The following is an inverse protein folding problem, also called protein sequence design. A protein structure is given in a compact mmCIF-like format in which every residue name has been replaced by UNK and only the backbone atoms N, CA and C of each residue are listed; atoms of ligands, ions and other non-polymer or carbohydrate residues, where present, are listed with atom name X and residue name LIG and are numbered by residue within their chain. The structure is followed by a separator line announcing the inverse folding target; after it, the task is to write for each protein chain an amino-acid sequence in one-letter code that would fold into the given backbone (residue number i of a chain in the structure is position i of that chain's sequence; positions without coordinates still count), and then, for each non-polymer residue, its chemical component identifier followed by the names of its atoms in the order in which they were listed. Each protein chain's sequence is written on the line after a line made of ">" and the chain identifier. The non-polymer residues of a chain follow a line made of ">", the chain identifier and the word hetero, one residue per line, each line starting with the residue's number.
data_IF_825203242663
#
_entry.id   IF_825203242663
#
_cell.length_a   1.000
_cell.length_b   1.000
_cell.length_c   1.000
_cell.angle_alpha   90.00
_cell.angle_beta   90.00
_cell.angle_gamma   90.00
#
_symmetry.space_group_name_H-M   'P 1'
#
loop_
_entity.id
_entity.type
_entity.pdbx_description
1 polymer ?
#
# COMPACT_ATOMS: atom_id res chain seq x y z
N UNK A 1 -17.86 16.97 10.31
CA UNK A 1 -16.37 16.29 10.17
C UNK A 1 -15.45 17.13 10.13
N UNK A 2 -14.88 17.26 10.87
CA UNK A 2 -13.36 17.52 12.16
C UNK A 2 -12.24 17.86 10.74
N UNK A 3 -11.12 18.88 10.78
CA UNK A 3 -10.17 19.29 10.07
C UNK A 3 -9.20 18.20 10.01
N UNK A 4 -8.90 16.85 11.17
CA UNK A 4 -8.09 16.17 11.43
C UNK A 4 -8.63 14.99 10.30
N UNK A 5 -10.09 14.22 10.18
CA UNK A 5 -10.83 13.30 9.58
C UNK A 5 -10.40 13.68 8.28
N UNK A 6 -10.01 15.28 7.65
CA UNK A 6 -9.92 15.93 6.49
C UNK A 6 -8.88 15.98 5.91
N UNK A 7 -7.86 15.75 6.91
CA UNK A 7 -5.93 15.35 6.46
C UNK A 7 -5.63 13.65 6.90
N UNK A 8 -6.55 13.07 7.33
CA UNK A 8 -6.15 11.68 7.15
C UNK A 8 -6.59 11.51 6.01
N UNK A 9 -8.18 11.70 5.80
CA UNK A 9 -8.32 11.14 4.25
C UNK A 9 -7.49 11.65 2.54
N UNK A 10 -6.96 12.65 3.11
CA UNK A 10 -6.18 12.97 2.06
C UNK A 10 -4.76 12.65 1.86
N UNK A 11 -4.28 12.38 2.96
CA UNK A 11 -2.48 11.61 3.13
C UNK A 11 -2.80 9.82 2.51
N UNK A 12 -4.15 9.43 3.15
CA UNK A 12 -4.74 7.79 2.82
C UNK A 12 -4.54 8.19 1.42
N UNK A 13 -5.25 8.77 0.42
CA UNK A 13 -5.51 8.87 -0.85
C UNK A 13 -4.45 8.87 -1.41
N UNK A 14 -3.39 10.38 -1.20
CA UNK A 14 -2.26 10.06 -1.58
C UNK A 14 -1.66 8.59 -1.96
N UNK A 15 -1.40 8.09 -0.40
CA UNK A 15 -0.75 6.73 -0.46
C UNK A 15 -1.10 5.71 -1.48
N UNK A 16 -2.62 5.82 -1.46
CA UNK A 16 -3.48 4.62 -2.56
C UNK A 16 -2.86 5.42 -3.78
N UNK A 17 -2.91 6.63 -4.45
CA UNK A 17 -2.71 7.23 -5.85
C UNK A 17 -0.99 6.41 -5.86
N UNK A 18 -0.13 6.88 -5.00
CA UNK A 18 1.44 6.27 -5.56
C UNK A 18 1.69 4.78 -6.18
N UNK A 19 0.76 4.28 -5.01
CA UNK A 19 0.70 2.21 -5.17
C UNK A 19 -0.01 2.44 -6.43
N UNK A 20 -1.15 2.82 -6.81
CA UNK A 20 -1.31 2.97 -8.11
C UNK A 20 0.01 3.03 -9.53
N UNK A 21 0.32 4.47 -9.19
CA UNK A 21 1.62 4.26 -9.81
C UNK A 21 2.68 3.53 -9.90
N UNK A 22 3.14 3.12 -8.98
CA UNK A 22 4.23 2.17 -8.82
C UNK A 22 3.62 0.65 -10.13
N UNK A 23 2.58 0.66 -9.59
CA UNK A 23 1.98 -0.61 -10.59
C UNK A 23 1.87 -0.15 -11.49
N UNK A 24 1.00 1.12 -12.56
CA UNK A 24 0.99 1.10 -13.61
C UNK A 24 2.67 1.03 -15.02
N UNK A 25 3.54 1.25 -13.57
CA UNK A 25 4.96 1.41 -14.36
C UNK A 25 5.18 -0.16 -13.83
N UNK A 26 4.98 -0.75 -12.81
CA UNK A 26 5.97 -2.27 -13.07
C UNK A 26 5.38 -2.85 -14.14
N UNK A 27 3.66 -2.87 -14.35
CA UNK A 27 3.12 -3.88 -15.55
C UNK A 27 3.93 -3.72 -16.80
N UNK A 28 4.22 -2.37 -16.90
CA UNK A 28 5.37 -2.38 -18.55
C UNK A 28 6.34 -3.26 -18.48
N UNK A 29 7.28 -3.87 -17.32
CA UNK A 29 8.04 -4.37 -16.99
C UNK A 29 7.79 -5.66 -17.94
N UNK A 30 8.56 -5.62 -19.26
CA UNK A 30 8.32 -7.06 -19.82
C UNK A 30 8.90 -8.92 -19.36
N UNK A 31 9.94 -8.88 -17.65
CA UNK A 31 10.18 -9.45 -17.29
C UNK A 31 8.79 -10.03 -16.37
N UNK A 32 7.78 -9.86 -16.10
CA UNK A 32 6.70 -10.41 -15.98
C UNK A 32 6.09 -10.82 -17.26
N UNK A 33 5.99 -11.76 -17.69
CA UNK A 33 5.48 -12.69 -18.81
C UNK A 33 3.86 -13.35 -17.68
N UNK A 34 2.98 -12.38 -17.58
CA UNK A 34 2.20 -12.87 -16.99
C UNK A 34 0.84 -13.22 -18.04
N UNK A 35 1.63 -14.34 -18.64
CA UNK A 35 0.69 -15.44 -19.08
C UNK A 35 -0.85 -15.52 -19.16
N UNK A 36 -1.51 -15.24 -18.20
CA UNK A 36 -2.97 -15.44 -17.62
C UNK A 36 -4.09 -14.73 -17.78
N UNK A 37 -3.46 -13.38 -18.08
CA UNK A 37 -4.40 -12.11 -17.89
C UNK A 37 -3.87 -10.62 -19.27
N UNK A 38 -4.85 -10.13 -19.18
CA UNK A 38 -4.29 -9.53 -20.56
C UNK A 38 -3.87 -8.35 -19.35
N UNK A 39 -3.25 -7.15 -20.61
CA UNK A 39 -2.64 -5.62 -19.49
C UNK A 39 -3.91 -4.89 -18.97
N UNK A 40 -4.20 -4.58 -20.00
CA UNK A 40 -5.95 -4.16 -20.16
C UNK A 40 -6.41 -4.35 -18.76
N UNK A 41 -6.66 -5.47 -18.52
CA UNK A 41 -7.84 -6.07 -17.34
C UNK A 41 -6.88 -5.90 -16.12
N UNK A 42 -5.49 -6.55 -15.80
CA UNK A 42 -4.59 -6.53 -15.07
C UNK A 42 -4.68 -4.77 -14.67
N UNK A 43 -4.70 -3.84 -15.61
CA UNK A 43 -4.67 -2.70 -15.53
C UNK A 43 -5.78 -1.99 -14.49
N UNK A 44 -6.70 -2.67 -14.77
CA UNK A 44 -8.28 -2.27 -14.34
C UNK A 44 -8.56 -2.73 -12.76
N UNK A 45 -8.26 -4.32 -13.07
CA UNK A 45 -8.24 -4.95 -11.47
C UNK A 45 -7.39 -3.80 -10.56
N UNK A 46 -5.73 -3.59 -11.05
CA UNK A 46 -5.27 -2.91 -10.32
C UNK A 46 -5.35 -1.60 -9.63
N UNK A 47 -6.16 -0.80 -10.82
CA UNK A 47 -5.89 0.39 -10.19
C UNK A 47 -7.74 0.59 -9.03
N UNK A 48 -8.81 -0.10 -9.31
CA UNK A 48 -9.58 -0.69 -8.36
C UNK A 48 -8.55 -0.99 -7.07
N UNK A 49 -8.27 -2.35 -7.14
CA UNK A 49 -7.77 -2.55 -5.99
C UNK A 49 -6.15 -1.73 -5.12
N UNK A 50 -5.95 -0.95 -5.85
CA UNK A 50 -4.99 0.53 -5.43
C UNK A 50 -6.13 1.54 -4.64
N UNK A 51 -6.87 1.96 -5.09
CA UNK A 51 -7.62 2.53 -4.42
C UNK A 51 -8.71 2.01 -3.34
N UNK A 52 -9.01 1.21 -3.27
CA UNK A 52 -9.93 0.89 -2.31
C UNK A 52 -9.16 -0.21 -1.22
N UNK A 53 -8.01 -0.36 -1.28
CA UNK A 53 -7.48 -1.08 -0.46
C UNK A 53 -7.50 -0.91 1.14
N UNK A 54 -7.20 0.12 1.47
CA UNK A 54 -7.43 0.57 2.58
C UNK A 54 -8.84 1.48 3.15
N UNK A 55 -9.63 1.17 2.09
CA UNK A 55 -10.92 1.94 2.66
C UNK A 55 -12.02 1.18 4.44
N UNK A 56 -10.54 -0.21 4.68
CA UNK A 56 -11.33 -0.40 5.85
C UNK A 56 -11.27 0.48 7.12
N UNK A 57 -9.89 1.40 6.81
CA UNK A 57 -9.32 2.43 8.06
C UNK A 57 -10.32 3.73 7.53
N UNK A 58 -10.92 4.30 6.57
CA UNK A 58 -11.55 5.08 6.74
C UNK A 58 -12.37 5.05 7.48
N UNK A 59 -12.75 5.29 8.29
CA UNK A 59 -13.48 5.84 9.57
C UNK A 59 -13.51 4.78 10.78
N UNK A 60 -12.02 4.01 11.20
CA UNK A 60 -11.66 3.59 12.03
C UNK A 60 -11.70 4.14 13.18
N UNK A 61 -11.60 5.80 13.50
CA UNK A 61 -11.37 6.26 14.71
C UNK A 61 -12.45 6.82 15.34
N UNK A 62 -14.27 6.63 14.52
CA UNK A 62 -15.04 6.85 14.60
C UNK A 62 -15.68 5.62 15.24
N UNK A 63 -15.75 5.15 16.73
CA UNK A 63 -16.12 3.65 17.44
C UNK A 63 -17.69 3.72 17.76
N UNK A 64 -18.64 5.39 17.07
CA UNK A 64 -19.81 5.05 16.52
C UNK A 64 -20.11 4.42 15.00
N UNK A 65 -19.27 4.68 14.10
CA UNK A 65 -19.53 4.46 12.92
C UNK A 65 -19.23 3.01 12.45
N UNK A 66 -18.65 1.97 13.57
CA UNK A 66 -18.87 0.47 13.29
C UNK A 66 -19.86 -0.53 13.85
N UNK A 67 -21.06 -1.06 13.57
CA UNK A 67 -22.04 -1.03 13.94
C UNK A 67 -21.38 -2.69 14.05
N UNK A 68 -21.77 -3.82 15.17
CA UNK A 68 -21.16 -4.92 14.82
C UNK A 68 -21.41 -5.45 13.39
N UNK A 69 -20.83 -6.32 12.28
CA UNK A 69 -19.48 -7.12 12.79
C UNK A 69 -18.34 -6.21 13.20
N UNK A 70 -18.49 -4.90 11.87
CA UNK A 70 -17.33 -4.19 11.63
C UNK A 70 -16.04 -3.96 12.81
N UNK A 71 -16.91 -3.52 13.87
CA UNK A 71 -15.75 -3.33 14.80
C UNK A 71 -14.84 -4.55 15.19
N UNK A 72 -15.25 -5.73 14.82
CA UNK A 72 -14.67 -7.02 15.09
C UNK A 72 -13.96 -7.44 13.96
N UNK A 73 -13.96 -6.79 12.84
CA UNK A 73 -12.78 -7.03 11.54
C UNK A 73 -11.61 -6.31 11.32
N UNK A 74 -10.57 -7.03 11.30
CA UNK A 74 -9.25 -6.16 10.90
C UNK A 74 -9.65 -5.53 9.66
N UNK A 75 -9.07 -4.54 9.42
CA UNK A 75 -9.44 -3.13 8.03
C UNK A 75 -9.23 -4.08 6.86
N UNK A 76 -8.20 -4.85 6.76
CA UNK A 76 -8.14 -5.77 5.34
C UNK A 76 -9.71 -6.25 5.44
N UNK A 77 -10.29 -6.79 5.74
CA UNK A 77 -11.33 -7.83 5.71
C UNK A 77 -12.93 -6.81 5.72
N UNK A 78 -12.65 -5.56 6.10
CA UNK A 78 -14.04 -4.90 6.59
C UNK A 78 -13.52 -3.99 5.04
N UNK A 79 -12.46 -3.64 5.10
CA UNK A 79 -12.38 -3.48 3.24
C UNK A 79 -12.63 -3.89 1.96
N UNK A 80 -12.29 -5.00 2.27
CA UNK A 80 -12.82 -5.90 1.28
C UNK A 80 -14.52 -5.98 0.71
N UNK A 81 -15.25 -6.35 2.16
CA UNK A 81 -16.35 -6.38 2.32
C UNK A 81 -17.11 -4.51 1.59
N UNK A 82 -16.47 -3.53 2.10
CA UNK A 82 -16.92 -2.15 1.36
C UNK A 82 -16.37 -2.44 -0.20
N UNK A 83 -15.30 -2.68 -0.84
CA UNK A 83 -15.04 -2.43 -2.14
C UNK A 83 -15.90 -3.27 -2.78
N UNK A 84 -16.53 -4.69 -2.14
CA UNK A 84 -16.92 -5.43 -2.78
C UNK A 84 -18.61 -4.37 -3.15
N UNK A 85 -19.21 -4.01 -1.94
CA UNK A 85 -20.59 -2.86 -2.35
C UNK A 85 -19.93 -1.82 -3.19
N UNK A 86 -18.60 -1.17 -3.29
CA UNK A 86 -18.48 -0.40 -3.99
C UNK A 86 -17.91 -0.51 -5.29
N UNK A 87 -18.11 -2.09 -5.65
CA UNK A 87 -17.61 -2.28 -6.99
C UNK A 87 -18.58 -2.43 -8.12
N UNK A 88 -20.08 -3.34 -7.11
CA UNK A 88 -21.51 -3.46 -7.57
C UNK A 88 -22.27 -2.31 -7.86
N UNK A 89 -21.73 -1.08 -7.60
CA UNK A 89 -22.01 0.18 -7.74
C UNK A 89 -21.43 0.73 -9.22
N UNK A 90 -20.06 0.90 -8.94
CA UNK A 90 -19.50 1.92 -9.77
C UNK A 90 -18.22 1.03 -10.99
N UNK A 91 -18.59 -0.28 -10.96
CA UNK A 91 -18.22 -1.07 -11.97
C UNK A 91 -19.07 -1.89 -11.82
N UNK A 92 -20.27 -2.02 -12.05
CA UNK A 92 -21.28 -2.90 -12.62
C UNK A 92 -21.29 -4.30 -13.66
N UNK A 93 -20.51 -3.78 -14.76
CA UNK A 93 -19.75 -4.71 -16.07
C UNK A 93 -18.79 -5.44 -15.42
N UNK A 94 -18.25 -5.52 -14.41
CA UNK A 94 -17.31 -6.67 -13.81
C UNK A 94 -17.72 -7.69 -13.78
N UNK A 95 -17.19 -9.05 -13.94
CA UNK A 95 -17.52 -10.44 -13.99
C UNK A 95 -17.00 -10.62 -12.01
N UNK A 96 -17.39 -12.27 -11.72
CA UNK A 96 -17.50 -12.18 -10.55
C UNK A 96 -16.00 -12.37 -10.44
N UNK A 97 -15.22 -13.19 -10.94
CA UNK A 97 -13.76 -13.65 -11.09
C UNK A 97 -13.08 -12.40 -10.90
N UNK A 98 -13.42 -11.04 -11.75
CA UNK A 98 -13.06 -9.92 -11.49
C UNK A 98 -13.04 -9.09 -10.37
N UNK A 99 -14.20 -9.53 -9.74
CA UNK A 99 -14.65 -8.61 -8.09
C UNK A 99 -13.94 -9.42 -7.15
N UNK A 100 -13.97 -10.77 -7.19
CA UNK A 100 -13.60 -11.90 -6.50
C UNK A 100 -11.69 -11.52 -6.61
N UNK A 101 -10.95 -10.92 -7.73
CA UNK A 101 -9.70 -10.85 -7.72
C UNK A 101 -9.36 -9.79 -6.80
N UNK A 102 -10.28 -8.83 -6.89
CA UNK A 102 -9.93 -7.34 -6.32
C UNK A 102 -10.12 -7.77 -4.82
N UNK A 103 -11.28 -8.11 -4.22
CA UNK A 103 -11.48 -8.33 -3.34
C UNK A 103 -10.72 -8.98 -2.15
N UNK A 104 -10.60 -9.97 -2.84
CA UNK A 104 -9.49 -11.43 -2.23
C UNK A 104 -8.26 -9.61 -2.00
N UNK A 105 -7.74 -9.85 -3.38
CA UNK A 105 -5.86 -8.77 -3.33
C UNK A 105 -6.40 -7.93 -1.99
N UNK A 106 -7.25 -6.91 -1.76
CA UNK A 106 -7.53 -6.43 -0.61
C UNK A 106 -7.66 -6.77 0.59
N UNK A 107 -7.69 -7.88 0.51
CA UNK A 107 -7.95 -8.06 1.89
C UNK A 107 -6.22 -9.05 2.23
N UNK A 108 -5.78 -9.48 1.36
CA UNK A 108 -4.72 -10.34 1.57
C UNK A 108 -3.27 -8.91 1.68
N UNK A 109 -3.85 -7.91 1.16
CA UNK A 109 -2.28 -7.20 0.56
C UNK A 109 -1.49 -6.70 2.15
N UNK A 110 -1.62 -6.71 3.16
CA UNK A 110 -0.82 -7.03 4.14
C UNK A 110 -0.62 -8.59 5.26
N UNK A 111 -0.36 -9.47 3.91
CA UNK A 111 0.02 -10.95 4.47
C UNK A 111 1.30 -10.98 3.27
N UNK A 112 2.31 -11.51 4.32
CA UNK A 112 2.93 -12.09 3.38
C UNK A 112 3.25 -13.53 3.58
N UNK A 113 3.58 -14.12 2.38
CA UNK A 113 3.49 -15.58 2.10
C UNK A 113 4.92 -16.01 1.86
N UNK A 114 5.08 -17.01 2.45
CA UNK A 114 6.40 -17.62 2.10
C UNK A 114 6.04 -18.38 0.80
N UNK A 115 4.94 -19.42 0.73
CA UNK A 115 4.75 -20.21 0.07
C UNK A 115 2.86 -20.20 -0.64
N UNK A 116 2.44 -20.34 -1.86
CA UNK A 116 1.27 -20.54 -2.00
C UNK A 116 1.08 -19.91 -3.46
N UNK A 117 -0.38 -19.84 -4.18
CA UNK A 117 -0.57 -19.37 -5.60
C UNK A 117 -1.37 -17.90 -5.08
N UNK A 118 -0.98 -17.11 -5.84
CA UNK A 118 -1.87 -15.77 -5.90
C UNK A 118 -2.15 -15.34 -6.88
N UNK A 119 -2.94 -14.51 -6.85
CA UNK A 119 -3.47 -13.35 -8.31
C UNK A 119 -2.09 -12.61 -8.54
N UNK A 120 -1.67 -12.04 -10.10
CA UNK A 120 -1.13 -10.99 -10.05
C UNK A 120 -1.40 -9.84 -9.48
N UNK A 121 -2.78 -9.54 -9.46
CA UNK A 121 -2.91 -8.24 -9.10
C UNK A 121 -3.05 -8.25 -7.30
N UNK A 122 -2.93 -9.32 -6.84
CA UNK A 122 -2.46 -9.24 -5.48
C UNK A 122 -0.97 -9.54 -5.21
N UNK A 123 -0.42 -9.56 -6.18
CA UNK A 123 1.51 -9.81 -5.27
C UNK A 123 1.90 -8.83 -6.03
N UNK A 124 1.29 -7.49 -6.76
CA UNK A 124 1.71 -6.49 -7.55
C UNK A 124 0.78 -5.30 -6.19
N UNK A 125 -0.11 -5.15 -5.80
CA UNK A 125 -0.79 -4.77 -4.92
C UNK A 125 0.24 -4.93 -3.63
N UNK A 126 0.56 -5.96 -3.13
CA UNK A 126 1.74 -6.11 -2.09
C UNK A 126 3.02 -5.65 -2.03
N UNK A 127 3.40 -5.93 -2.69
CA UNK A 127 4.89 -5.18 -3.41
C UNK A 127 4.45 -4.05 -3.50
N UNK A 128 3.82 -3.43 -3.98
CA UNK A 128 3.41 -1.81 -4.31
C UNK A 128 3.00 -1.04 -2.84
N UNK A 129 2.28 -1.82 -2.36
CA UNK A 129 1.98 -1.11 -1.08
C UNK A 129 3.08 -1.20 0.06
N UNK A 130 4.07 -2.01 -0.13
CA UNK A 130 5.41 -2.25 0.65
C UNK A 130 6.52 -1.32 0.29
N UNK A 131 7.12 -1.31 -1.25
CA UNK A 131 7.24 -0.57 -1.43
C UNK A 131 7.38 0.85 -1.56
N UNK A 132 6.08 1.41 -1.30
CA UNK A 132 6.08 2.98 -0.66
C UNK A 132 6.18 3.39 0.88
N UNK A 133 5.98 2.22 1.15
CA UNK A 133 6.16 2.38 2.73
C UNK A 133 7.51 2.08 2.66
N UNK A 134 8.62 1.14 2.16
CA UNK A 134 10.05 1.19 2.77
C UNK A 134 11.27 1.46 1.48
N UNK A 135 10.63 1.78 0.60
CA UNK A 135 11.46 2.34 -0.56
C UNK A 135 12.33 1.42 -0.91
N UNK A 136 13.63 2.17 -1.88
CA UNK A 136 14.79 1.97 -2.02
C UNK A 136 15.74 1.63 -0.84
N UNK A 137 16.12 0.16 -1.16
CA UNK A 137 16.96 -0.81 0.14
C UNK A 137 15.49 -1.19 1.39
N UNK A 138 14.71 -0.94 1.07
CA UNK A 138 13.97 -2.08 1.53
C UNK A 138 14.34 -3.47 2.22
N UNK A 139 14.13 -4.08 2.91
CA UNK A 139 13.54 -5.41 3.68
C UNK A 139 13.30 -6.42 2.66
N UNK A 140 12.30 -5.50 1.73
CA UNK A 140 11.09 -6.24 0.56
C UNK A 140 10.42 -7.32 0.88
N UNK A 141 9.85 -7.71 -0.13
CA UNK A 141 9.45 -8.94 0.07
C UNK A 141 10.46 -10.52 -0.39
N UNK A 142 10.46 -11.66 0.78
CA UNK A 142 11.62 -12.60 0.53
C UNK A 142 11.68 -12.51 -0.97
N UNK A 143 13.00 -12.52 -1.60
CA UNK A 143 13.24 -12.90 -2.84
C UNK A 143 13.19 -11.66 -3.72
N UNK A 144 12.23 -10.51 -3.75
CA UNK A 144 12.71 -9.32 -3.89
C UNK A 144 13.33 -8.22 -3.66
N UNK A 145 14.28 -7.65 -4.61
CA UNK A 145 14.91 -6.80 -4.34
C UNK A 145 14.28 -5.44 -5.34
N UNK A 146 13.66 -4.31 -4.56
CA UNK A 146 13.02 -3.14 -4.84
C UNK A 146 13.51 -1.76 -5.76
N UNK A 147 15.38 -2.69 -5.31
CA UNK A 147 16.29 -1.04 -6.21
C UNK A 147 16.23 -1.91 -7.73
N UNK A 148 15.44 -2.75 -7.85
CA UNK A 148 15.47 -3.44 -9.96
C UNK A 148 14.29 -3.19 -9.86
N UNK A 149 13.07 -2.93 -9.07
CA UNK A 149 11.61 -2.80 -9.46
C UNK A 149 11.45 -1.43 -9.98
N UNK A 150 12.01 -0.25 -9.46
CA UNK A 150 11.42 1.23 -10.04
C UNK A 150 12.58 1.75 -10.00
N UNK A 151 12.79 2.77 -11.51
CA UNK A 151 14.02 3.76 -11.80
C UNK A 151 13.69 4.55 -10.61
N UNK A 152 15.02 5.13 -10.14
CA UNK A 152 14.69 6.12 -8.77
C UNK A 152 14.31 7.72 -9.37
N UNK A 153 14.46 8.04 -10.46
CA UNK A 153 13.64 9.16 -10.93
C UNK A 153 12.01 8.84 -11.10
N UNK A 154 11.75 7.31 -11.53
CA UNK A 154 10.59 7.39 -11.48
C UNK A 154 9.51 7.85 -10.16
N UNK A 155 10.56 7.55 -8.78
CA UNK A 155 10.10 7.95 -7.36
C UNK A 155 9.78 9.41 -7.49
N UNK A 156 10.99 10.10 -7.72
CA UNK A 156 11.34 11.27 -7.66
C UNK A 156 9.74 12.06 -8.19
N UNK A 157 9.60 11.66 -9.57
CA UNK A 157 8.46 12.22 -10.30
C UNK A 157 7.21 12.15 -9.17
N UNK A 158 6.68 10.82 -8.70
CA UNK A 158 6.14 10.30 -8.07
C UNK A 158 5.57 11.27 -6.66
N UNK A 159 7.10 11.40 -6.11
CA UNK A 159 6.82 11.98 -4.59
C UNK A 159 6.52 13.71 -4.75
N UNK A 160 6.85 13.74 -6.33
CA UNK A 160 7.01 15.17 -6.28
C UNK A 160 5.78 15.71 -6.80
N UNK A 161 4.78 14.72 -7.38
CA UNK A 161 3.37 14.69 -7.30
C UNK A 161 2.12 14.28 -6.06
N UNK A 162 2.58 13.65 -5.40
CA UNK A 162 2.11 13.42 -4.41
C UNK A 162 2.90 13.23 -3.09
N UNK A 163 2.95 13.74 -2.89
CA UNK A 163 4.11 14.35 -1.58
C UNK A 163 3.37 13.70 -0.04
N UNK A 164 4.18 12.70 0.59
CA UNK A 164 3.70 12.05 1.27
C UNK A 164 3.02 12.41 2.74
N UNK A 165 3.14 13.93 3.09
CA UNK A 165 2.78 14.64 4.19
C UNK A 165 3.13 13.80 5.34
N UNK A 166 2.11 13.86 6.16
CA UNK A 166 1.67 13.20 7.19
C UNK A 166 1.08 11.61 7.55
N UNK A 167 1.48 10.67 6.45
CA UNK A 167 0.81 9.70 5.95
C UNK A 167 1.38 8.61 7.13
N UNK A 168 3.10 8.80 7.22
CA UNK A 168 3.82 7.69 8.26
C UNK A 168 3.24 7.65 9.49
N UNK A 169 3.28 8.92 10.53
CA UNK A 169 2.29 9.02 11.37
C UNK A 169 0.69 8.98 11.55
N UNK A 170 0.08 8.96 10.24
CA UNK A 170 -0.90 8.80 10.41
C UNK A 170 -1.42 7.03 10.32
N UNK A 171 -0.27 6.08 9.53
CA UNK A 171 -0.37 4.90 9.34
C UNK A 171 0.26 4.01 10.41
N UNK A 172 1.29 4.59 11.07
CA UNK A 172 1.68 4.49 12.41
C UNK A 172 0.32 4.06 13.70
N UNK A 173 0.19 5.35 13.99
CA UNK A 173 -1.20 5.63 14.48
C UNK A 173 -2.25 4.71 14.53
N UNK A 174 -2.93 4.61 12.92
CA UNK A 174 -3.26 3.46 12.93
C UNK A 174 -2.91 2.46 13.02
N UNK A 175 -2.06 1.51 12.67
CA UNK A 175 -1.79 0.38 13.23
C UNK A 175 -1.68 0.07 14.59
N UNK A 176 -1.04 1.00 15.17
CA UNK A 176 -1.18 1.02 16.89
C UNK A 176 -2.71 0.87 17.72
N UNK A 177 -3.55 1.61 17.01
CA UNK A 177 -4.85 1.50 17.43
C UNK A 177 -5.52 -0.14 16.69
N UNK A 178 -5.38 -0.56 15.64
CA UNK A 178 -5.76 -1.86 15.29
C UNK A 178 -5.41 -2.75 16.29
N UNK A 179 -3.94 -2.93 16.48
CA UNK A 179 -3.56 -3.99 17.39
C UNK A 179 -3.85 -3.65 18.70
N UNK A 180 -4.17 -2.01 19.09
CA UNK A 180 -4.82 -2.50 20.70
C UNK A 180 -6.29 -2.94 20.74
N UNK A 181 -6.61 -2.84 19.47
CA UNK A 181 -8.47 -2.67 19.24
C UNK A 181 -8.66 -4.47 18.94
N UNK A 182 -7.91 -4.65 17.87
CA UNK A 182 -8.03 -5.93 17.46
C UNK A 182 -6.68 -7.16 17.12
N UNK A 183 -5.99 -7.45 18.53
CA UNK A 183 -4.64 -7.97 18.79
C UNK A 183 -4.98 -9.46 17.70
N UNK A 184 -5.31 -9.79 17.26
CA UNK A 184 -5.56 -10.97 16.23
C UNK A 184 -5.96 -10.53 14.75
N UNK A 185 -5.70 -8.88 14.46
CA UNK A 185 -5.81 -8.65 13.09
C UNK A 185 -4.80 -9.39 12.27
N UNK A 186 -5.28 -9.14 10.95
CA UNK A 186 -4.51 -9.88 9.87
C UNK A 186 -3.23 -9.57 10.02
N UNK A 187 -3.09 -7.88 9.69
CA UNK A 187 -1.50 -7.54 10.27
C UNK A 187 -0.83 -7.34 10.84
N UNK A 188 -0.98 -7.78 12.22
CA UNK A 188 -0.58 -8.52 13.03
C UNK A 188 0.42 -9.73 12.88
N UNK A 189 -0.29 -10.58 11.72
CA UNK A 189 0.69 -11.60 11.56
C UNK A 189 1.20 -11.61 10.14
N UNK A 190 1.26 -10.09 9.69
CA UNK A 190 2.75 -9.99 8.87
C UNK A 190 4.05 -9.85 9.63
N UNK A 191 5.26 -10.46 8.97
CA UNK A 191 6.66 -10.69 9.67
C UNK A 191 7.19 -9.87 10.38
N UNK A 192 7.52 -10.24 12.06
CA UNK A 192 7.97 -9.19 12.54
C UNK A 192 6.49 -8.45 13.26
N UNK A 193 5.49 -8.57 13.14
CA UNK A 193 4.63 -7.80 13.13
C UNK A 193 4.31 -6.78 14.10
N UNK A 194 3.82 -5.89 15.45
CA UNK A 194 4.25 -4.82 15.77
C UNK A 194 5.49 -4.43 15.34
N UNK A 195 6.75 -5.02 16.12
CA UNK A 195 8.13 -4.73 16.50
C UNK A 195 8.49 -4.04 14.97
N UNK A 196 7.93 -5.08 13.74
CA UNK A 196 8.33 -4.66 12.21
C UNK A 196 7.91 -3.17 11.87
N UNK A 197 6.63 -2.78 12.58
CA UNK A 197 5.52 -1.44 11.94
C UNK A 197 6.43 -0.68 13.41
N UNK A 198 6.58 -0.70 14.32
CA UNK A 198 7.08 0.13 15.48
C UNK A 198 8.74 0.69 15.19
N UNK A 199 9.53 -0.33 14.59
CA UNK A 199 10.57 -0.38 14.63
C UNK A 199 11.72 -0.28 13.21
N UNK A 200 11.11 -0.82 12.00
CA UNK A 200 11.77 -0.79 11.02
C UNK A 200 10.85 0.21 10.02
N UNK A 201 9.23 0.38 10.32
CA UNK A 201 8.80 1.64 9.70
C UNK A 201 8.70 2.86 10.25
N UNK A 202 9.32 3.17 11.37
CA UNK A 202 10.17 4.24 11.81
C UNK A 202 11.45 4.88 11.42
N UNK A 203 12.18 3.63 11.24
CA UNK A 203 13.67 4.05 10.58
C UNK A 203 13.10 5.01 9.05
N UNK A 204 12.51 4.02 7.84
CA UNK A 204 12.05 3.74 6.74
C UNK A 204 12.42 6.01 6.06
N UNK A 205 12.12 6.74 6.47
CA UNK A 205 11.89 8.02 6.13
C UNK A 205 13.21 8.55 6.34
N UNK A 206 14.40 7.81 7.19
CA UNK A 206 15.74 8.47 7.38
C UNK A 206 16.45 8.23 6.43
N UNK A 207 16.55 7.16 5.86
CA UNK A 207 17.11 6.81 4.21
C UNK A 207 16.78 7.66 3.11
N UNK A 208 15.78 7.98 2.91
CA UNK A 208 15.12 8.87 1.99
C UNK A 208 15.73 10.38 2.42
N UNK A 209 15.74 10.52 3.71
CA UNK A 209 16.73 11.88 4.16
C UNK A 209 17.65 11.83 4.68
N UNK A 210 18.48 11.26 4.70
CA UNK A 210 20.05 10.94 4.51
C UNK A 210 20.58 10.40 3.24
N UNK A 211 19.92 10.13 2.28
CA UNK A 211 20.41 9.75 0.53
C UNK A 211 20.23 10.71 -0.12
N UNK A 212 19.02 12.23 0.05
CA UNK A 212 19.09 13.03 -0.38
C UNK A 212 19.89 14.53 0.72
N UNK A 213 20.72 14.16 1.21
CA UNK A 213 21.45 15.10 2.17
C UNK A 213 23.15 14.92 1.92
N UNK A 214 22.95 13.39 1.08
CA UNK A 214 24.55 12.81 0.80
C UNK A 214 24.70 13.06 -0.60
N UNK A 215 23.65 12.76 -1.41
CA UNK A 215 23.59 13.44 -2.68
C UNK A 215 23.78 14.83 -2.73
N UNK A 216 23.40 15.47 -1.84
CA UNK A 216 23.17 17.29 -2.12
C UNK A 216 25.10 17.56 -1.03
N UNK A 217 25.59 16.87 -0.56
CA UNK A 217 26.81 16.80 -0.47
C UNK A 217 28.21 16.38 -1.24
N UNK A 218 27.74 15.19 -1.84
CA UNK A 218 28.75 14.70 -2.98
C UNK A 218 28.83 16.04 -4.31
N UNK A 219 27.90 16.23 -4.74
CA UNK A 219 27.43 17.62 -5.54
C UNK A 219 28.25 19.21 -5.14
N UNK A 220 28.41 18.91 -3.75
CA UNK A 220 29.14 20.15 -3.23
C UNK A 220 30.03 19.89 -3.69
N UNK A 221 30.63 18.94 -3.17
CA UNK A 221 32.46 18.83 -3.27
C UNK A 221 32.98 18.23 -4.16
N UNK A 222 31.79 18.13 -5.84
CA UNK A 222 32.79 17.98 -6.71
C UNK A 222 32.59 19.30 -7.64
N UNK A 223 31.75 20.30 -7.16
CA UNK A 223 31.63 21.84 -7.49
C UNK A 223 33.31 22.30 -7.06
N UNK A 224 33.67 21.56 -5.88
CA UNK A 224 34.91 22.53 -5.28
C UNK A 224 36.16 22.15 -5.32
N UNK A 225 35.92 21.41 -6.65
CA UNK A 225 37.60 20.75 -7.44
C UNK A 225 37.67 21.29 -8.89
#
# INVERSE_FOLDING_TARGET
>A
MSSALRTHNKAQARHSTKVTCFMLNFSTFKEFDIHYIGFEELSLRLYHTTLLHDLGRLNSTDSEVLNPPAHAMTFELHGGCMAYEQLHITAPDFDADQVSDIVQSIVLHTLQWSSGDSSATQVFMSVSALFNIEGHNGTGIVGLDFNRLWHPKTMEEIEKAYPWGDFYHQALAAVDREFAQKPNCLVSHFPGGLDWFTNEFRVGPIVLRHLNQLEGLDRGLRRAQ
#
